data_IF_937692075563
#
_entry.id   IF_937692075563
#
_cell.length_a   1.000
_cell.length_b   1.000
_cell.length_c   1.000
_cell.angle_alpha   90.00
_cell.angle_beta   90.00
_cell.angle_gamma   90.00
#
_symmetry.space_group_name_H-M   'P 1'
#
loop_
_entity.id
_entity.type
_entity.pdbx_description
1 polymer ?
#
# COMPACT_ATOMS: atom_id res chain seq x y z
N UNK A 1 -27.99 -19.17 10.57
CA UNK A 1 -29.50 -19.65 10.29
C UNK A 1 -30.19 -19.17 9.14
N UNK A 2 -30.09 -18.13 8.34
CA UNK A 2 -30.69 -17.38 7.07
C UNK A 2 -29.92 -17.95 6.19
N UNK A 3 -28.80 -18.26 6.29
CA UNK A 3 -27.96 -18.78 5.03
C UNK A 3 -28.41 -20.58 4.33
N UNK A 4 -28.71 -20.60 5.63
CA UNK A 4 -29.02 -22.31 5.79
C UNK A 4 -30.09 -22.47 5.80
N UNK A 5 -31.34 -21.80 5.97
CA UNK A 5 -32.47 -21.32 5.26
C UNK A 5 -32.60 -21.25 3.67
N UNK A 6 -31.79 -20.33 3.12
CA UNK A 6 -31.76 -20.47 1.91
C UNK A 6 -31.49 -21.65 1.04
N UNK A 7 -30.58 -22.27 1.78
CA UNK A 7 -29.85 -23.69 1.01
C UNK A 7 -31.52 -24.86 1.46
N UNK A 8 -31.35 -25.06 2.30
CA UNK A 8 -32.25 -26.08 2.78
C UNK A 8 -34.09 -25.74 2.43
N UNK A 9 -34.49 -24.92 2.49
CA UNK A 9 -35.81 -24.24 1.79
C UNK A 9 -35.74 -23.44 0.53
N UNK A 10 -35.73 -23.58 -0.53
CA UNK A 10 -35.28 -22.53 -2.05
C UNK A 10 -36.36 -21.97 -2.08
N UNK A 11 -36.66 -21.27 -2.75
CA UNK A 11 -37.72 -20.13 -3.27
C UNK A 11 -39.23 -19.83 -2.84
N UNK A 12 -38.19 -19.36 -1.20
CA UNK A 12 -39.07 -18.60 -0.22
C UNK A 12 -39.29 -17.08 -0.34
N UNK A 13 -40.97 -16.61 -0.55
CA UNK A 13 -41.03 -15.28 -0.14
C UNK A 13 -40.08 -14.57 0.51
N UNK A 14 -39.58 -14.85 1.50
CA UNK A 14 -38.75 -14.05 2.57
C UNK A 14 -37.85 -15.06 3.38
N UNK A 15 -37.11 -14.26 3.45
CA UNK A 15 -36.13 -15.33 4.80
C UNK A 15 -36.15 -14.60 6.22
N UNK A 16 -36.85 -13.43 6.28
CA UNK A 16 -36.82 -12.86 7.87
C UNK A 16 -37.46 -13.88 8.84
N UNK A 17 -36.76 -13.60 9.81
CA UNK A 17 -37.19 -14.74 11.15
C UNK A 17 -38.95 -14.48 11.11
N UNK A 18 -39.78 -13.93 11.43
CA UNK A 18 -41.21 -13.94 11.65
C UNK A 18 -41.68 -14.64 10.56
N UNK A 19 -41.84 -13.88 8.95
CA UNK A 19 -42.09 -14.94 7.81
C UNK A 19 -41.97 -16.40 7.92
N UNK A 20 -40.55 -16.85 7.93
CA UNK A 20 -40.37 -18.38 8.04
C UNK A 20 -40.82 -18.92 9.23
N UNK A 21 -40.81 -18.13 10.66
CA UNK A 21 -41.54 -19.08 11.65
C UNK A 21 -43.09 -19.03 11.38
N UNK A 22 -43.70 -18.06 10.71
CA UNK A 22 -45.07 -18.27 10.46
C UNK A 22 -45.50 -19.17 9.38
N UNK A 23 -45.12 -19.44 8.27
CA UNK A 23 -44.99 -20.11 7.24
C UNK A 23 -44.53 -21.54 7.56
N UNK A 24 -43.87 -22.04 8.86
CA UNK A 24 -43.17 -23.20 9.14
C UNK A 24 -44.08 -24.05 10.33
N UNK A 25 -44.66 -22.56 10.81
CA UNK A 25 -45.82 -23.62 12.33
C UNK A 25 -44.88 -23.34 13.85
N UNK A 26 -44.02 -22.13 13.32
CA UNK A 26 -43.06 -22.04 14.22
C UNK A 26 -43.15 -20.91 15.42
N UNK A 27 -43.94 -21.20 16.50
CA UNK A 27 -44.41 -20.04 17.44
C UNK A 27 -43.72 -18.94 18.37
N UNK A 28 -43.69 -17.93 17.73
CA UNK A 28 -43.04 -17.00 18.30
C UNK A 28 -43.34 -15.80 18.93
N UNK A 29 -44.15 -16.15 20.22
CA UNK A 29 -44.82 -15.61 21.16
C UNK A 29 -44.15 -14.60 22.04
N UNK A 30 -43.07 -14.04 21.16
CA UNK A 30 -42.90 -12.97 22.31
C UNK A 30 -41.83 -11.74 20.71
N UNK A 31 -42.59 -11.84 19.98
CA UNK A 31 -41.77 -11.67 18.49
C UNK A 31 -41.12 -9.57 18.86
N UNK A 32 -40.30 -9.59 18.57
CA UNK A 32 -39.26 -8.28 18.79
C UNK A 32 -39.11 -8.00 20.16
N UNK A 33 -38.96 -9.09 20.95
CA UNK A 33 -37.97 -9.28 22.47
C UNK A 33 -36.76 -10.30 22.12
N UNK A 34 -35.93 -9.56 22.44
CA UNK A 34 -34.31 -10.26 22.17
C UNK A 34 -34.25 -12.23 22.71
N UNK A 35 -35.59 -12.12 23.79
CA UNK A 35 -35.57 -13.75 24.25
C UNK A 35 -36.32 -14.44 23.25
N UNK A 36 -37.69 -14.18 22.45
CA UNK A 36 -38.48 -14.54 21.92
C UNK A 36 -38.03 -15.18 20.43
N UNK A 37 -37.14 -13.84 20.13
CA UNK A 37 -36.04 -14.04 18.61
C UNK A 37 -35.42 -15.27 18.54
N UNK A 38 -34.39 -14.98 20.06
CA UNK A 38 -33.54 -16.58 20.37
C UNK A 38 -34.32 -17.63 20.08
N UNK A 39 -35.56 -17.53 20.88
CA UNK A 39 -36.22 -19.25 20.74
C UNK A 39 -36.46 -19.55 19.50
N UNK A 40 -37.24 -18.48 19.25
CA UNK A 40 -37.81 -19.08 17.66
C UNK A 40 -36.36 -18.86 16.34
N UNK A 41 -35.17 -19.04 16.90
CA UNK A 41 -33.81 -18.54 15.78
C UNK A 41 -33.54 -20.26 15.71
N UNK A 42 -33.80 -20.42 17.07
CA UNK A 42 -32.86 -21.98 17.61
C UNK A 42 -33.84 -22.91 17.15
N UNK A 43 -35.81 -22.73 17.25
CA UNK A 43 -36.66 -23.70 16.84
C UNK A 43 -36.39 -23.98 15.65
N UNK A 44 -36.24 -22.94 14.27
CA UNK A 44 -36.02 -22.47 13.24
C UNK A 44 -34.69 -23.55 12.85
N UNK A 45 -33.52 -23.62 13.45
CA UNK A 45 -32.31 -24.34 13.19
C UNK A 45 -32.34 -25.18 13.58
N UNK A 46 -33.22 -26.27 14.55
CA UNK A 46 -33.53 -27.13 14.47
C UNK A 46 -34.54 -28.05 13.55
N UNK A 47 -35.47 -27.50 13.41
CA UNK A 47 -35.93 -27.46 12.09
C UNK A 47 -35.50 -27.76 10.82
N UNK A 48 -34.49 -26.53 10.44
CA UNK A 48 -33.29 -26.80 9.18
C UNK A 48 -32.25 -27.80 8.79
N UNK A 49 -31.79 -28.37 10.57
CA UNK A 49 -30.89 -29.47 10.38
C UNK A 49 -31.68 -30.75 10.26
N UNK A 50 -33.01 -31.05 10.66
CA UNK A 50 -33.52 -31.96 10.26
C UNK A 50 -33.88 -32.40 8.88
N UNK A 51 -33.83 -31.51 8.33
CA UNK A 51 -34.31 -30.99 6.80
C UNK A 51 -33.03 -30.74 5.78
N UNK A 52 -32.13 -31.09 6.56
CA UNK A 52 -30.58 -30.63 5.90
C UNK A 52 -30.52 -32.21 5.27
N UNK A 53 -30.89 -33.14 4.23
CA UNK A 53 -30.24 -34.24 3.67
C UNK A 53 -28.88 -34.29 2.81
N UNK A 54 -28.26 -32.93 2.17
CA UNK A 54 -27.17 -33.05 1.56
C UNK A 54 -26.05 -32.26 2.55
N UNK A 55 -26.42 -32.30 4.12
CA UNK A 55 -25.57 -31.64 5.07
C UNK A 55 -24.48 -30.20 4.34
N UNK A 56 -25.91 -29.45 4.03
CA UNK A 56 -25.61 -27.71 3.72
C UNK A 56 -25.09 -27.17 5.00
N UNK A 57 -25.80 -27.69 6.43
CA UNK A 57 -24.74 -27.26 7.94
C UNK A 57 -23.39 -27.54 7.85
N UNK A 58 -23.00 -29.05 7.28
CA UNK A 58 -21.78 -29.27 7.62
C UNK A 58 -20.76 -28.33 6.99
N UNK A 59 -21.57 -27.82 5.72
CA UNK A 59 -20.44 -27.35 4.29
C UNK A 59 -20.77 -25.85 5.06
N UNK A 60 -21.64 -25.78 5.61
CA UNK A 60 -22.04 -23.42 6.19
C UNK A 60 -20.78 -23.22 6.96
N UNK A 61 -20.87 -24.54 8.39
CA UNK A 61 -19.77 -24.20 9.27
C UNK A 61 -18.33 -24.39 9.13
N UNK A 62 -17.89 -25.21 7.74
CA UNK A 62 -16.54 -25.79 7.30
C UNK A 62 -16.02 -24.21 6.38
N UNK A 63 -17.14 -23.67 5.60
CA UNK A 63 -16.95 -22.28 4.84
C UNK A 63 -16.67 -20.90 6.00
N UNK A 64 -17.42 -21.47 7.28
CA UNK A 64 -16.90 -20.18 8.07
C UNK A 64 -15.57 -20.28 8.69
N UNK A 65 -15.13 -21.76 8.87
CA UNK A 65 -13.30 -21.98 8.86
C UNK A 65 -12.66 -21.23 8.43
N UNK A 66 -12.83 -20.50 7.05
CA UNK A 66 -11.91 -19.81 6.06
C UNK A 66 -11.35 -20.73 5.58
N UNK A 67 -11.54 -21.84 5.67
CA UNK A 67 -10.62 -23.36 5.08
C UNK A 67 -11.23 -23.59 3.55
N UNK A 68 -12.59 -23.70 4.06
CA UNK A 68 -13.39 -23.90 2.71
C UNK A 68 -13.25 -23.19 1.35
N UNK A 69 -13.18 -22.06 1.72
CA UNK A 69 -12.60 -20.85 -0.04
C UNK A 69 -11.45 -20.79 -0.15
N UNK A 70 -10.22 -21.85 0.45
CA UNK A 70 -9.39 -21.70 -0.28
C UNK A 70 -8.99 -22.03 -1.84
N UNK A 71 -8.50 -21.25 -2.52
CA UNK A 71 -8.05 -21.84 -3.94
C UNK A 71 -7.99 -23.43 -3.73
N UNK A 72 -8.26 -24.47 -5.34
CA UNK A 72 -8.42 -25.41 -4.88
C UNK A 72 -6.83 -26.06 -5.32
N UNK A 73 -5.89 -25.43 -5.09
CA UNK A 73 -4.42 -25.41 -5.51
C UNK A 73 -3.63 -25.18 -4.40
N UNK A 74 -4.41 -24.39 -3.61
CA UNK A 74 -3.26 -23.77 -2.01
C UNK A 74 -3.39 -24.52 -1.36
N UNK A 75 -2.14 -25.58 -0.58
CA UNK A 75 -1.99 -25.75 0.28
C UNK A 75 -2.26 -25.05 1.61
N UNK A 76 -3.29 -25.92 2.53
CA UNK A 76 -3.98 -25.65 3.70
C UNK A 76 -3.11 -24.99 4.75
N UNK A 77 -1.42 -25.14 4.52
CA UNK A 77 -0.56 -24.73 5.42
C UNK A 77 -0.25 -23.90 5.08
N UNK A 78 0.21 -22.98 3.56
CA UNK A 78 0.93 -22.14 3.27
C UNK A 78 -0.44 -20.91 4.38
N UNK A 79 -1.61 -21.06 4.10
CA UNK A 79 -2.25 -20.10 4.81
C UNK A 79 -2.70 -20.13 6.27
N UNK A 80 -2.27 -21.61 7.21
CA UNK A 80 -2.33 -21.53 8.37
C UNK A 80 -1.07 -20.56 8.88
N UNK A 81 0.20 -20.99 8.32
CA UNK A 81 1.31 -19.92 8.44
C UNK A 81 1.04 -18.67 8.20
N UNK A 82 0.01 -18.21 8.04
CA UNK A 82 0.52 -17.14 8.14
C UNK A 82 -0.03 -15.83 9.24
N UNK A 83 1.01 -15.09 9.98
CA UNK A 83 0.91 -14.46 10.99
C UNK A 83 -0.24 -13.38 10.91
N UNK A 84 0.08 -12.99 12.34
CA UNK A 84 -0.97 -11.63 12.71
C UNK A 84 -0.17 -10.50 12.62
N UNK A 85 0.49 -10.08 12.00
CA UNK A 85 1.45 -9.23 11.60
C UNK A 85 1.32 -8.59 10.76
N UNK A 86 1.85 -6.69 10.48
CA UNK A 86 1.79 -5.71 8.89
C UNK A 86 2.93 -7.02 8.32
N UNK A 87 3.19 -6.83 7.09
CA UNK A 87 3.68 -7.27 5.90
C UNK A 87 3.19 -7.43 4.42
N UNK A 88 4.02 -7.85 3.48
CA UNK A 88 3.73 -7.52 2.22
C UNK A 88 3.22 -9.48 1.78
N UNK A 89 2.47 -9.90 1.09
CA UNK A 89 1.66 -11.27 0.49
C UNK A 89 2.24 -11.69 -0.58
N UNK A 90 2.46 -12.82 -1.71
CA UNK A 90 2.65 -13.01 -3.05
C UNK A 90 1.58 -13.79 -3.11
N UNK A 91 0.43 -13.81 -3.75
CA UNK A 91 0.11 -14.86 -4.44
C UNK A 91 0.59 -15.90 -5.82
N UNK A 92 1.10 -16.75 -5.48
CA UNK A 92 1.79 -17.48 -6.51
C UNK A 92 1.24 -18.28 -7.24
N UNK A 93 1.75 -18.52 -8.94
CA UNK A 93 0.69 -19.53 -9.67
C UNK A 93 1.57 -20.57 -9.95
N UNK A 94 1.48 -21.26 -11.31
CA UNK A 94 2.49 -22.63 -11.58
C UNK A 94 3.76 -22.15 -12.22
N UNK A 95 4.11 -20.74 -12.25
CA UNK A 95 5.69 -20.17 -12.55
C UNK A 95 6.18 -19.66 -11.39
N UNK A 96 7.36 -20.41 -11.45
CA UNK A 96 8.24 -20.40 -10.16
C UNK A 96 8.51 -18.83 -10.45
N UNK A 97 8.91 -17.76 -9.47
CA UNK A 97 9.27 -16.24 -9.30
C UNK A 97 8.08 -15.79 -10.10
N UNK A 98 7.44 -15.45 -10.53
CA UNK A 98 6.45 -14.87 -10.74
C UNK A 98 5.04 -14.80 -10.49
N UNK A 99 5.21 -13.91 -9.13
CA UNK A 99 3.42 -13.58 -8.64
C UNK A 99 2.22 -13.64 -9.21
N UNK A 100 1.34 -14.28 -9.31
CA UNK A 100 -0.02 -13.59 -9.71
C UNK A 100 -0.28 -12.25 -9.60
N UNK A 101 -0.43 -12.13 -7.79
CA UNK A 101 -0.54 -10.87 -6.85
C UNK A 101 0.61 -10.47 -5.81
N UNK A 102 0.66 -9.29 -5.74
CA UNK A 102 1.56 -8.89 -4.67
C UNK A 102 0.13 -7.87 -3.68
N UNK A 103 0.40 -8.16 -2.39
CA UNK A 103 -0.16 -7.10 -1.76
C UNK A 103 0.44 -7.13 -0.47
N UNK A 104 -0.33 -5.83 0.40
CA UNK A 104 0.59 -5.95 1.49
C UNK A 104 -1.07 -5.75 2.20
N UNK A 105 -0.48 -5.83 3.72
CA UNK A 105 -1.25 -5.99 5.24
C UNK A 105 -0.70 -4.99 6.38
N UNK A 106 -1.94 -4.77 6.97
CA UNK A 106 -1.62 -4.64 8.30
C UNK A 106 -2.08 -5.60 9.47
N UNK A 107 -2.35 -6.73 9.24
CA UNK A 107 -2.51 -7.83 9.73
C UNK A 107 -2.70 -8.96 8.24
N UNK A 108 -1.60 -9.47 7.95
CA UNK A 108 -1.26 -10.73 7.03
C UNK A 108 -2.44 -11.52 6.84
N UNK A 109 -2.77 -12.55 8.28
CA UNK A 109 -3.72 -13.45 8.20
C UNK A 109 -4.91 -12.90 8.05
N UNK A 110 -5.95 -11.96 8.65
CA UNK A 110 -6.94 -11.03 8.48
C UNK A 110 -7.03 -10.78 6.63
N UNK A 111 -6.35 -10.13 6.17
CA UNK A 111 -6.20 -9.47 5.05
C UNK A 111 -6.45 -10.64 3.62
N UNK A 112 -5.65 -11.76 3.75
CA UNK A 112 -5.44 -12.98 2.74
C UNK A 112 -7.21 -13.30 3.27
N UNK A 113 -7.43 -13.97 4.54
CA UNK A 113 -8.28 -14.73 4.53
C UNK A 113 -9.54 -13.71 3.88
N UNK A 114 -9.31 -12.37 3.82
CA UNK A 114 -10.70 -11.21 3.27
C UNK A 114 -10.44 -11.72 1.50
N UNK A 115 -9.70 -12.33 0.90
CA UNK A 115 -9.38 -13.07 -0.22
C UNK A 115 -9.59 -13.76 -0.38
N UNK A 116 -10.45 -14.76 0.42
CA UNK A 116 -10.78 -15.68 0.23
C UNK A 116 -12.17 -16.22 0.94
N UNK A 117 -12.74 -15.19 1.94
CA UNK A 117 -14.11 -15.19 2.52
C UNK A 117 -15.24 -14.66 1.63
N UNK A 118 -15.21 -13.76 0.45
CA UNK A 118 -15.99 -13.25 -0.13
C UNK A 118 -16.90 -13.74 -1.53
N UNK A 119 -17.75 -13.76 -1.64
CA UNK A 119 -18.66 -14.50 -2.69
C UNK A 119 -18.19 -13.47 -3.72
N UNK A 120 -17.24 -14.14 -4.38
CA UNK A 120 -16.68 -13.88 -5.27
C UNK A 120 -17.33 -13.80 -7.07
N UNK A 121 -18.31 -13.31 -7.62
CA UNK A 121 -19.26 -13.05 -8.74
C UNK A 121 -17.79 -12.46 -9.89
N UNK A 122 -17.81 -13.10 -10.88
CA UNK A 122 -17.00 -12.60 -12.27
C UNK A 122 -15.85 -13.57 -12.55
N UNK A 123 -16.07 -13.59 -13.77
CA UNK A 123 -15.27 -14.89 -15.04
C UNK A 123 -13.69 -14.63 -14.23
N UNK A 124 -13.41 -13.39 -14.24
CA UNK A 124 -11.99 -13.04 -14.04
C UNK A 124 -11.17 -13.27 -12.60
N UNK A 125 -11.91 -13.01 -11.34
CA UNK A 125 -11.72 -13.31 -10.38
C UNK A 125 -11.84 -14.79 -9.71
N UNK A 126 -12.75 -15.48 -10.64
CA UNK A 126 -12.82 -17.00 -10.24
C UNK A 126 -11.68 -17.73 -11.36
N UNK A 127 -10.89 -17.11 -12.43
CA UNK A 127 -9.76 -17.42 -13.24
C UNK A 127 -8.62 -17.07 -12.12
N UNK A 128 -8.44 -16.22 -11.38
CA UNK A 128 -7.57 -15.78 -11.03
C UNK A 128 -7.24 -17.12 -9.66
N UNK A 129 -8.60 -17.23 -8.91
CA UNK A 129 -8.47 -17.84 -7.64
C UNK A 129 -7.87 -19.52 -8.02
N UNK A 130 -8.26 -20.08 -9.36
CA UNK A 130 -7.82 -21.28 -9.20
C UNK A 130 -6.23 -21.51 -10.01
N UNK A 131 -5.99 -19.90 -10.32
CA UNK A 131 -3.99 -20.17 -10.80
C UNK A 131 -3.66 -20.08 -9.30
N UNK A 132 -3.92 -19.84 -7.71
CA UNK A 132 -3.40 -19.81 -6.58
C UNK A 132 -2.48 -21.02 -6.58
N UNK A 133 -1.53 -21.15 -6.34
CA UNK A 133 -1.02 -22.47 -5.97
C UNK A 133 -0.02 -22.40 -4.39
N UNK A 134 0.29 -21.20 -4.04
CA UNK A 134 0.99 -21.02 -3.62
C UNK A 134 0.55 -19.13 -2.52
N UNK A 135 0.98 -19.81 -1.01
CA UNK A 135 1.44 -18.07 -0.84
C UNK A 135 2.87 -17.67 -0.04
N UNK A 136 3.48 -17.02 -0.46
CA UNK A 136 4.41 -16.31 0.05
C UNK A 136 4.54 -15.09 0.91
N UNK A 137 5.28 -14.69 2.03
CA UNK A 137 5.00 -13.79 3.24
C UNK A 137 6.23 -13.15 3.49
N UNK A 138 6.16 -11.95 3.74
CA UNK A 138 7.47 -11.20 4.49
C UNK A 138 6.50 -10.33 5.63
N UNK A 139 6.83 -10.52 6.50
CA UNK A 139 6.37 -9.55 7.69
C UNK A 139 7.49 -8.31 8.02
N UNK A 140 6.84 -7.39 8.15
CA UNK A 140 7.72 -6.01 8.14
C UNK A 140 7.85 -4.96 8.93
N UNK A 141 7.44 -5.57 10.39
CA UNK A 141 6.89 -4.73 11.63
C UNK A 141 5.97 -3.62 11.75
N UNK A 142 5.87 -2.75 10.50
CA UNK A 142 5.49 -1.56 10.35
C UNK A 142 4.58 -1.77 9.37
N UNK A 143 3.07 -0.83 8.66
CA UNK A 143 2.31 -0.62 7.60
C UNK A 143 3.47 -0.17 6.68
N UNK A 144 4.21 0.90 6.73
CA UNK A 144 4.61 1.75 6.11
C UNK A 144 5.65 1.17 5.31
N UNK A 145 6.56 0.19 5.99
CA UNK A 145 7.48 -0.62 5.17
C UNK A 145 6.64 -1.65 4.48
N UNK A 146 5.90 -1.77 4.92
CA UNK A 146 4.81 -2.69 4.18
C UNK A 146 4.38 -2.53 2.44
N UNK A 147 4.33 -0.92 2.71
CA UNK A 147 3.94 -0.54 1.44
C UNK A 147 4.65 -0.22 0.36
N UNK A 148 6.02 0.20 1.15
CA UNK A 148 7.00 0.39 0.19
C UNK A 148 7.74 -0.67 -0.20
N UNK A 149 7.57 -2.09 0.22
CA UNK A 149 8.18 -3.43 -0.09
C UNK A 149 6.82 -3.82 -0.62
N UNK A 150 5.83 -3.61 -0.90
CA UNK A 150 4.73 -3.76 -2.05
C UNK A 150 4.79 -2.87 -3.23
N UNK A 151 5.25 -1.59 -3.19
CA UNK A 151 5.18 -0.86 -4.45
C UNK A 151 6.72 -1.60 -5.34
N UNK A 152 7.44 -1.32 -4.40
CA UNK A 152 8.93 -2.18 -4.96
C UNK A 152 8.64 -3.35 -5.85
N UNK A 153 8.31 -4.22 -4.52
CA UNK A 153 7.50 -5.40 -5.73
C UNK A 153 7.19 -5.66 -7.14
N UNK A 154 6.05 -5.16 -6.41
CA UNK A 154 4.87 -4.63 -7.87
C UNK A 154 5.98 -4.34 -9.36
N UNK A 155 6.82 -3.71 -9.17
CA UNK A 155 7.33 -3.20 -10.23
C UNK A 155 8.33 -4.14 -10.57
N UNK A 156 9.47 -4.82 -9.85
CA UNK A 156 9.99 -5.50 -9.63
C UNK A 156 9.36 -6.90 -10.43
N UNK A 157 8.32 -7.15 -9.76
CA UNK A 157 7.82 -8.59 -10.41
C UNK A 157 6.89 -8.00 -11.61
N UNK A 158 5.79 -7.12 -11.68
CA UNK A 158 5.06 -6.65 -13.00
C UNK A 158 3.99 -8.03 -12.88
N UNK A 159 3.29 -8.23 -11.66
CA UNK A 159 2.00 -9.70 -11.80
C UNK A 159 0.71 -9.09 -12.62
N UNK A 160 0.35 -10.07 -12.97
CA UNK A 160 -0.77 -9.47 -14.12
C UNK A 160 -2.23 -9.14 -13.45
N UNK A 161 -2.00 -9.72 -12.25
CA UNK A 161 -3.30 -9.52 -11.01
C UNK A 161 -3.57 -7.72 -10.61
N UNK A 162 -2.20 -7.11 -10.49
CA UNK A 162 -1.65 -5.40 -9.80
C UNK A 162 -2.37 -4.65 -11.10
N UNK A 163 -3.58 -4.20 -11.47
CA UNK A 163 -3.75 -2.92 -11.79
C UNK A 163 -3.42 -1.87 -12.07
N UNK A 164 -3.47 -1.78 -10.72
CA UNK A 164 -4.22 -0.24 -9.87
C UNK A 164 -2.08 0.55 -10.20
N UNK A 165 -1.62 -0.27 -9.95
CA UNK A 165 -0.31 0.40 -9.30
C UNK A 165 0.40 0.57 -11.20
N UNK A 166 0.13 -0.11 -12.23
CA UNK A 166 0.87 0.06 -13.09
C UNK A 166 0.61 0.89 -14.01
N UNK A 167 -0.15 1.72 -13.92
CA UNK A 167 -0.63 3.18 -14.81
C UNK A 167 0.42 4.10 -14.23
N UNK A 168 1.54 4.43 -15.48
CA UNK A 168 1.92 5.54 -15.74
C UNK A 168 1.50 6.89 -14.92
N UNK A 169 1.90 7.37 -13.54
CA UNK A 169 1.64 8.54 -13.22
C UNK A 169 2.04 9.52 -13.86
N UNK A 170 1.28 10.22 -14.83
CA UNK A 170 1.67 11.85 -15.09
C UNK A 170 2.29 12.55 -13.82
N UNK A 171 3.30 13.11 -14.06
CA UNK A 171 3.91 13.72 -13.34
C UNK A 171 4.48 15.21 -13.76
N UNK A 172 4.19 16.47 -12.86
CA UNK A 172 4.86 17.49 -13.20
C UNK A 172 6.11 17.43 -12.35
N UNK A 173 7.25 18.60 -12.94
CA UNK A 173 8.65 18.95 -12.16
C UNK A 173 8.79 20.28 -12.09
N UNK A 174 8.84 20.86 -11.06
CA UNK A 174 9.61 22.46 -11.26
C UNK A 174 11.20 21.97 -12.17
N UNK A 175 11.67 22.92 -13.27
CA UNK A 175 12.84 22.68 -13.94
C UNK A 175 13.91 24.26 -13.83
N UNK A 176 14.57 24.27 -13.37
CA UNK A 176 15.93 25.06 -13.72
C UNK A 176 16.43 25.15 -15.17
N UNK A 177 16.37 26.75 -15.84
CA UNK A 177 16.62 26.77 -16.67
C UNK A 177 17.36 28.28 -16.67
N UNK A 178 18.41 28.49 -17.53
CA UNK A 178 18.81 30.26 -17.93
C UNK A 178 18.15 30.40 -18.83
N UNK A 179 17.63 31.94 -19.00
CA UNK A 179 17.42 32.51 -20.08
C UNK A 179 18.18 33.19 -21.23
N UNK A 180 18.00 34.09 -22.02
CA UNK A 180 18.89 34.87 -23.12
C UNK A 180 19.53 35.84 -22.22
N UNK A 181 19.07 36.84 -21.53
CA UNK A 181 19.61 37.68 -20.44
C UNK A 181 20.60 36.98 -19.31
N UNK A 182 20.86 35.44 -19.51
CA UNK A 182 21.92 34.69 -18.29
C UNK A 182 20.98 34.80 -16.96
N UNK A 183 19.71 35.22 -16.82
CA UNK A 183 19.01 34.95 -15.40
C UNK A 183 18.62 33.23 -15.21
N UNK A 184 18.07 32.89 -13.75
CA UNK A 184 17.79 31.74 -13.74
C UNK A 184 16.48 32.13 -14.08
N UNK A 185 15.72 30.64 -14.38
CA UNK A 185 14.01 30.74 -14.75
C UNK A 185 13.47 29.46 -14.08
N UNK A 186 12.76 29.29 -13.68
CA UNK A 186 11.69 27.86 -13.47
C UNK A 186 10.87 27.59 -14.26
N UNK A 187 10.35 26.70 -14.73
CA UNK A 187 9.29 26.45 -15.16
C UNK A 187 8.71 24.95 -14.85
N UNK A 188 7.22 24.62 -15.10
CA UNK A 188 6.58 23.58 -14.61
C UNK A 188 6.78 22.86 -16.06
N UNK A 189 6.77 21.43 -15.73
CA UNK A 189 6.70 20.60 -17.13
C UNK A 189 6.46 19.13 -16.81
N UNK A 190 6.21 18.78 -17.52
CA UNK A 190 5.89 16.61 -17.42
C UNK A 190 7.12 16.29 -17.77
N UNK A 191 7.33 15.38 -16.20
CA UNK A 191 8.59 14.72 -16.26
C UNK A 191 8.12 13.79 -17.29
N UNK A 192 9.56 13.61 -18.22
CA UNK A 192 9.55 12.17 -18.99
C UNK A 192 9.84 10.86 -17.95
N UNK A 193 9.75 9.83 -18.71
CA UNK A 193 10.41 8.34 -18.19
C UNK A 193 11.92 8.95 -18.04
N UNK A 194 12.33 8.58 -17.05
CA UNK A 194 13.75 8.83 -16.80
C UNK A 194 14.77 9.75 -16.54
N UNK A 195 14.23 10.84 -16.84
CA UNK A 195 14.40 12.16 -16.55
C UNK A 195 14.72 13.15 -15.31
N UNK A 196 15.72 13.71 -15.01
CA UNK A 196 16.05 13.96 -13.38
C UNK A 196 16.40 15.65 -14.02
N UNK A 197 16.72 16.28 -12.76
CA UNK A 197 17.50 17.70 -12.96
C UNK A 197 16.38 18.63 -12.38
N UNK A 198 15.17 18.08 -11.77
CA UNK A 198 13.53 18.90 -11.39
C UNK A 198 14.52 19.04 -9.85
N UNK A 199 14.05 20.48 -9.72
CA UNK A 199 14.29 20.99 -8.09
C UNK A 199 13.16 20.77 -7.19
N UNK A 200 11.74 20.33 -7.60
CA UNK A 200 10.54 19.69 -7.13
C UNK A 200 9.66 19.00 -8.29
N UNK A 201 9.02 17.98 -7.81
CA UNK A 201 8.02 17.05 -8.23
C UNK A 201 6.78 16.97 -8.13
N UNK A 202 5.39 16.94 -8.71
CA UNK A 202 4.27 16.74 -8.31
C UNK A 202 3.18 15.32 -9.25
N UNK A 203 1.99 15.29 -8.45
CA UNK A 203 1.11 14.94 -9.23
C UNK A 203 0.30 15.40 -10.07
N UNK A 204 -0.06 16.80 -9.71
CA UNK A 204 -1.00 17.15 -10.33
C UNK A 204 0.04 18.94 -10.71
N UNK A 205 -0.74 19.22 -11.37
CA UNK A 205 0.04 20.38 -12.29
C UNK A 205 -0.58 21.76 -11.10
N UNK A 206 -1.54 21.67 -10.84
CA UNK A 206 -1.53 22.73 -9.27
C UNK A 206 -0.84 22.66 -8.31
N UNK A 207 -0.86 21.62 -7.83
CA UNK A 207 0.34 21.17 -6.46
C UNK A 207 1.80 21.81 -7.31
N UNK A 208 2.14 22.20 -8.12
CA UNK A 208 3.74 22.43 -8.43
C UNK A 208 3.26 24.23 -8.87
N UNK A 209 2.26 24.68 -9.40
CA UNK A 209 2.14 26.32 -9.42
C UNK A 209 1.57 26.12 -7.98
N UNK A 210 1.30 25.94 -7.12
CA UNK A 210 1.01 26.48 -5.63
C UNK A 210 2.53 26.62 -5.04
N UNK A 211 3.52 25.52 -5.09
CA UNK A 211 4.86 25.33 -4.79
C UNK A 211 5.21 26.72 -5.55
N UNK A 212 5.27 27.13 -6.54
CA UNK A 212 6.03 27.76 -7.13
C UNK A 212 5.89 29.23 -6.74
N UNK A 213 4.32 29.47 -6.62
CA UNK A 213 3.98 30.71 -6.05
C UNK A 213 4.23 30.66 -4.85
N UNK A 214 4.58 30.20 -4.08
CA UNK A 214 4.75 29.62 -2.45
C UNK A 214 6.33 29.95 -2.40
N UNK A 215 7.28 29.55 -3.40
CA UNK A 215 8.83 29.49 -3.63
C UNK A 215 8.88 30.92 -4.30
N UNK A 216 7.95 31.53 -5.32
CA UNK A 216 8.21 32.97 -5.23
C UNK A 216 7.82 33.89 -3.97
N UNK A 217 7.12 33.89 -3.12
CA UNK A 217 6.66 34.56 -2.67
C UNK A 217 7.75 34.57 -0.87
N UNK A 218 8.70 33.45 -1.00
CA UNK A 218 9.13 33.27 0.13
C UNK A 218 10.65 33.43 -0.41
N UNK A 219 11.23 33.51 -1.31
CA UNK A 219 12.12 33.97 -1.46
C UNK A 219 12.71 35.15 -2.33
N UNK A 220 11.36 36.00 -2.35
CA UNK A 220 11.71 37.20 -3.55
C UNK A 220 11.92 37.05 -5.02
N UNK A 221 11.71 36.17 -5.67
CA UNK A 221 11.68 35.28 -6.77
C UNK A 221 10.82 36.38 -7.97
N UNK A 222 11.11 36.74 -8.62
CA UNK A 222 10.76 37.38 -9.90
C UNK A 222 9.20 36.47 -10.55
N UNK A 223 8.58 36.91 -10.59
CA UNK A 223 7.24 36.09 -11.08
C UNK A 223 7.49 35.90 -12.53
N UNK A 224 7.72 36.65 -13.30
CA UNK A 224 7.56 36.81 -14.59
C UNK A 224 8.88 35.50 -14.99
N UNK A 225 9.73 35.40 -14.72
CA UNK A 225 10.86 34.18 -14.40
C UNK A 225 10.35 33.18 -14.32
N UNK A 226 9.19 32.83 -13.55
CA UNK A 226 8.99 31.47 -12.89
C UNK A 226 7.93 31.05 -13.26
N UNK A 227 7.70 31.71 -14.43
CA UNK A 227 6.59 30.79 -15.84
C UNK A 227 5.34 30.81 -14.60
N UNK A 228 4.79 31.63 -13.98
CA UNK A 228 3.31 31.89 -13.09
C UNK A 228 2.50 32.96 -14.64
N UNK A 229 1.23 32.16 -13.91
CA UNK A 229 0.10 32.76 -14.74
C UNK A 229 0.27 34.69 -14.97
N UNK A 230 0.10 35.23 -16.30
CA UNK A 230 -0.01 36.63 -16.00
C UNK A 230 -0.82 37.40 -15.08
N UNK A 231 -1.71 36.77 -14.58
CA UNK A 231 -2.88 37.34 -13.38
C UNK A 231 -2.13 37.53 -12.26
N UNK A 232 -1.11 36.42 -11.88
CA UNK A 232 -0.59 35.93 -10.69
C UNK A 232 0.79 37.19 -10.48
N UNK A 233 1.30 37.64 -11.39
CA UNK A 233 2.11 38.37 -11.80
C UNK A 233 2.17 40.07 -11.07
N UNK A 234 0.85 40.19 -11.72
CA UNK A 234 0.53 41.78 -11.32
C UNK A 234 0.03 41.93 -9.80
N UNK A 235 -0.47 40.98 -9.02
CA UNK A 235 -0.58 40.68 -7.52
C UNK A 235 1.52 40.88 -6.59
N UNK A 236 2.01 40.58 -7.24
CA UNK A 236 3.44 40.11 -6.46
C UNK A 236 4.61 41.22 -6.64
N UNK A 237 5.50 41.57 -6.00
CA UNK A 237 6.94 42.63 -6.30
C UNK A 237 7.16 41.99 -7.09
N UNK A 238 7.55 42.75 -8.55
CA UNK A 238 8.88 42.34 -9.05
C UNK A 238 10.28 43.15 -8.47
N UNK A 239 10.89 41.90 -8.25
CA UNK A 239 12.32 42.38 -7.45
C UNK A 239 13.16 42.82 -8.58
N UNK A 240 14.47 43.48 -8.20
CA UNK A 240 15.65 43.73 -9.42
C UNK A 240 16.38 42.57 -9.56
N UNK A 241 16.99 42.47 -10.92
CA UNK A 241 17.64 40.94 -11.09
C UNK A 241 19.16 40.43 -10.11
N UNK A 242 18.84 41.16 -9.20
CA UNK A 242 20.08 41.25 -8.24
C UNK A 242 19.18 40.80 -6.90
N UNK A 243 18.23 40.75 -6.49
CA UNK A 243 17.37 40.07 -5.78
C UNK A 243 16.88 38.96 -5.85
N UNK A 244 16.33 38.88 -7.18
CA UNK A 244 16.01 37.78 -7.91
C UNK A 244 17.32 36.43 -7.98
N UNK A 245 18.19 37.10 -8.63
CA UNK A 245 19.38 35.64 -8.16
C UNK A 245 19.72 35.49 -7.11
N UNK A 246 19.66 36.48 -5.55
CA UNK A 246 20.01 36.26 -4.58
C UNK A 246 18.95 34.67 -3.72
N UNK A 247 17.79 35.31 -4.47
CA UNK A 247 16.38 34.61 -3.74
C UNK A 247 16.56 33.17 -4.43
N UNK A 248 17.01 33.01 -5.42
CA UNK A 248 17.08 31.92 -6.54
C UNK A 248 18.02 31.12 -6.10
N UNK A 249 19.35 31.41 -5.42
CA UNK A 249 20.33 30.75 -4.73
C UNK A 249 20.26 30.60 -3.36
N UNK A 250 19.77 30.81 -2.80
CA UNK A 250 18.80 30.61 -1.23
C UNK A 250 18.18 29.33 -1.89
N UNK A 251 16.93 29.57 -2.69
CA UNK A 251 15.83 28.06 -2.89
C UNK A 251 16.70 26.69 -3.28
N UNK A 252 17.90 27.22 -4.02
CA UNK A 252 18.65 26.24 -4.78
C UNK A 252 19.71 25.34 -3.43
N UNK A 253 20.23 26.53 -2.54
CA UNK A 253 20.78 25.75 -1.41
C UNK A 253 19.44 25.11 -0.66
N UNK A 254 18.82 25.62 -0.27
CA UNK A 254 17.54 25.04 0.28
C UNK A 254 17.13 23.71 -0.53
N UNK A 255 17.05 23.42 -1.42
CA UNK A 255 16.55 22.44 -1.95
C UNK A 255 17.37 21.05 -2.16
N UNK A 256 19.06 21.94 -2.43
CA UNK A 256 20.17 20.94 -1.92
C UNK A 256 20.26 20.45 -0.78
N UNK A 257 19.77 21.37 0.29
CA UNK A 257 19.48 20.54 1.86
C UNK A 257 19.03 19.47 1.91
N UNK A 258 17.52 19.43 1.15
CA UNK A 258 16.66 18.70 0.98
C UNK A 258 17.69 17.15 0.36
N UNK A 259 18.52 16.82 -0.39
CA UNK A 259 19.20 16.13 -0.97
C UNK A 259 20.10 15.54 0.70
N UNK A 260 19.78 15.75 1.25
CA UNK A 260 20.76 15.26 2.64
C UNK A 260 19.91 13.70 3.13
N UNK A 261 20.68 13.29 3.39
CA UNK A 261 20.36 11.66 3.85
C UNK A 261 19.53 11.65 5.12
N UNK A 262 18.66 11.02 5.03
CA UNK A 262 17.69 10.88 6.64
C UNK A 262 17.76 9.50 6.81
N UNK A 263 17.54 9.19 8.12
CA UNK A 263 16.83 7.37 8.62
C UNK A 263 15.99 8.27 9.28
N UNK A 264 14.86 6.89 9.47
CA UNK A 264 13.78 6.86 10.06
C UNK A 264 14.28 5.33 10.39
N UNK A 265 13.67 5.27 11.91
CA UNK A 265 13.77 4.20 12.69
C UNK A 265 12.51 3.57 13.08
N UNK A 266 12.13 2.40 12.21
CA UNK A 266 10.78 1.76 11.85
C UNK A 266 10.64 0.32 12.63
N UNK A 267 9.37 0.09 13.76
CA UNK A 267 9.32 -1.53 14.49
C UNK A 267 10.11 -2.09 13.51
N UNK A 268 10.99 -3.28 13.60
CA UNK A 268 11.13 -4.18 13.12
C UNK A 268 10.13 -5.66 13.23
N UNK A 269 10.90 -6.82 12.55
CA UNK A 269 9.59 -7.79 12.92
C UNK A 269 9.08 -8.52 13.89
N UNK A 270 10.73 -8.74 14.52
CA UNK A 270 11.29 -9.15 16.40
C UNK A 270 10.38 -8.23 17.24
N UNK A 271 10.31 -8.17 18.35
CA UNK A 271 9.91 -7.80 19.77
C UNK A 271 11.40 -6.83 19.78
N UNK A 272 11.36 -5.14 19.91
CA UNK A 272 12.99 -5.05 19.75
C UNK A 272 13.83 -4.84 18.73
N UNK A 273 13.73 -5.18 18.44
CA UNK A 273 14.03 -5.00 16.63
C UNK A 273 13.44 -3.78 15.71
N UNK A 274 14.62 -2.70 15.23
CA UNK A 274 14.16 -1.58 14.33
C UNK A 274 14.96 -1.93 12.81
N UNK A 275 13.96 -1.47 12.17
CA UNK A 275 14.38 -1.31 10.82
C UNK A 275 14.77 0.75 10.21
N UNK A 276 15.94 0.50 10.38
CA UNK A 276 16.42 1.60 9.59
C UNK A 276 16.22 1.71 7.91
N UNK A 277 15.41 2.76 8.08
CA UNK A 277 14.91 3.01 6.26
C UNK A 277 15.59 4.67 5.99
N UNK A 278 16.25 4.16 4.98
CA UNK A 278 17.78 5.37 4.54
C UNK A 278 16.64 6.35 3.18
N UNK A 279 16.38 7.26 3.31
CA UNK A 279 16.42 8.72 2.18
C UNK A 279 17.09 9.42 1.84
N UNK A 280 16.92 9.36 0.62
CA UNK A 280 17.50 10.51 0.19
C UNK A 280 16.63 11.55 -0.40
N UNK A 281 16.88 13.04 -0.32
CA UNK A 281 15.93 13.75 -1.15
C UNK A 281 14.38 13.34 -1.04
N UNK A 282 14.07 12.98 0.14
CA UNK A 282 12.86 12.43 0.84
C UNK A 282 12.25 11.03 0.15
N UNK A 283 13.13 10.08 -0.20
CA UNK A 283 13.39 9.23 -1.53
C UNK A 283 13.47 8.26 -0.67
N UNK A 284 12.91 6.70 -0.65
CA UNK A 284 13.32 5.76 0.36
C UNK A 284 14.70 5.00 -0.78
N UNK A 285 15.45 4.81 -0.39
CA UNK A 285 17.01 4.04 -1.06
C UNK A 285 16.86 2.96 -1.19
N UNK A 286 16.76 2.44 0.60
CA UNK A 286 17.16 1.41 0.88
C UNK A 286 16.86 1.14 2.37
N UNK A 287 16.80 0.08 2.99
CA UNK A 287 16.73 -0.50 4.59
C UNK A 287 17.67 -1.49 4.83
N UNK A 288 17.93 -1.52 6.12
CA UNK A 288 18.51 -2.94 6.95
C UNK A 288 17.68 -2.69 8.31
N UNK A 289 17.87 -4.15 8.20
CA UNK A 289 17.60 -4.48 9.98
C UNK A 289 18.47 -3.94 10.75
N UNK A 290 18.18 -3.50 12.13
CA UNK A 290 18.51 -3.23 13.26
C UNK A 290 18.53 -3.72 14.34
N UNK A 291 18.60 -4.98 14.73
CA UNK A 291 18.40 -5.86 15.60
C UNK A 291 18.90 -5.23 16.73
N UNK A 292 18.30 -5.66 17.88
CA UNK A 292 18.05 -4.79 19.21
C UNK A 292 19.87 -5.67 20.19
N UNK A 293 20.40 -6.67 19.50
CA UNK A 293 21.62 -7.54 19.70
C UNK A 293 22.52 -7.84 18.66
N UNK A 294 23.81 -7.40 18.49
CA UNK A 294 24.37 -7.85 16.79
C UNK A 294 24.53 -6.64 16.33
N UNK A 295 25.60 -7.00 14.98
CA UNK A 295 25.89 -6.18 13.45
C UNK A 295 24.51 -5.84 13.35
N UNK A 296 24.53 -4.61 12.09
CA UNK A 296 22.90 -4.38 11.36
C UNK A 296 23.13 -5.79 10.17
N UNK A 297 21.77 -5.93 9.99
CA UNK A 297 21.40 -6.62 8.62
C UNK A 297 22.13 -6.22 7.59
N UNK A 298 21.91 -6.93 6.32
CA UNK A 298 22.33 -6.57 5.00
C UNK A 298 21.48 -5.69 4.53
N UNK A 299 22.12 -4.72 3.40
CA UNK A 299 21.60 -3.61 2.64
C UNK A 299 20.26 -4.40 1.90
N UNK A 300 19.11 -4.03 1.80
CA UNK A 300 18.12 -4.00 0.64
C UNK A 300 17.70 -2.88 -0.03
N UNK A 301 17.82 -2.93 -0.85
CA UNK A 301 17.38 -1.84 -1.68
C UNK A 301 16.22 -1.58 -2.28
N UNK A 302 15.82 -0.08 -2.54
CA UNK A 302 14.30 0.41 -1.95
C UNK A 302 14.19 0.92 -3.47
N UNK A 303 13.06 0.80 -4.44
CA UNK A 303 13.05 1.70 -5.81
C UNK A 303 11.90 2.90 -5.02
N UNK A 304 12.31 4.33 -5.54
CA UNK A 304 11.43 5.47 -4.81
C UNK A 304 10.52 5.82 -6.05
N UNK A 305 9.58 5.07 -5.75
CA UNK A 305 8.22 5.90 -6.23
C UNK A 305 7.71 6.93 -5.79
N UNK A 306 6.84 7.60 -6.44
CA UNK A 306 5.98 8.45 -5.92
C UNK A 306 4.91 8.26 -4.71
N UNK A 307 4.58 7.14 -5.09
CA UNK A 307 3.56 6.40 -3.90
C UNK A 307 4.27 6.24 -2.73
N UNK A 308 5.77 5.70 -2.80
CA UNK A 308 6.65 5.77 -1.77
C UNK A 308 7.03 7.50 -1.26
N UNK A 309 7.32 7.89 -1.74
CA UNK A 309 7.48 9.64 -1.23
C UNK A 309 6.45 10.06 -0.63
N UNK A 310 4.86 10.20 -1.03
CA UNK A 310 4.07 10.46 -0.17
C UNK A 310 3.62 9.66 1.14
N UNK A 311 3.63 8.44 1.30
CA UNK A 311 3.73 7.44 2.32
C UNK A 311 4.70 8.38 3.36
N UNK A 312 5.78 8.45 3.12
CA UNK A 312 7.17 8.74 3.40
C UNK A 312 6.78 10.42 4.12
N UNK A 313 6.18 11.59 3.03
CA UNK A 313 6.24 12.35 3.55
C UNK A 313 4.71 12.95 4.69
N UNK A 314 4.14 11.70 4.72
CA UNK A 314 2.89 11.98 5.43
C UNK A 314 3.46 11.29 6.58
N UNK A 315 4.05 10.03 7.10
CA UNK A 315 4.65 9.60 8.24
C UNK A 315 5.68 10.56 8.89
N UNK A 316 6.55 11.69 8.13
CA UNK A 316 7.09 12.52 8.70
C UNK A 316 6.53 13.60 9.01
N UNK A 317 5.50 14.09 8.39
CA UNK A 317 4.20 14.97 8.85
C UNK A 317 3.71 14.90 9.92
N UNK A 318 2.83 13.42 10.26
CA UNK A 318 2.64 13.17 11.67
C UNK A 318 3.50 12.58 12.72
N UNK A 319 4.85 12.98 12.63
CA UNK A 319 5.62 12.12 13.30
C UNK A 319 5.09 10.86 14.05
N UNK A 320 4.81 10.21 12.94
CA UNK A 320 4.70 8.58 13.04
C UNK A 320 6.00 7.41 13.41
N UNK A 321 6.97 8.24 13.38
CA UNK A 321 8.40 7.02 13.53
C UNK A 321 9.32 8.06 13.62
N UNK A 322 10.10 7.96 15.06
CA UNK A 322 11.83 8.80 14.92
C UNK A 322 12.97 8.94 13.85
N UNK A 323 13.42 10.12 13.48
CA UNK A 323 14.28 10.10 12.23
C UNK A 323 14.93 11.31 12.72
N UNK A 324 16.51 10.74 12.32
CA UNK A 324 17.23 11.76 12.19
C UNK A 324 17.91 12.29 10.53
N UNK A 325 18.58 13.43 10.49
CA UNK A 325 19.85 13.42 9.41
C UNK A 325 20.95 12.80 9.54
N UNK A 326 21.53 12.08 8.61
CA UNK A 326 22.89 11.39 8.57
C UNK A 326 23.50 12.01 7.80
N UNK A 327 25.34 11.28 7.91
CA UNK A 327 26.11 11.62 6.82
C UNK A 327 26.05 10.84 5.79
N UNK A 328 26.17 10.63 4.65
CA UNK A 328 26.62 10.08 3.56
C UNK A 328 27.07 8.56 3.59
N UNK A 329 28.33 9.28 4.87
CA UNK A 329 29.65 7.61 5.32
C UNK A 329 28.57 6.93 6.07
N UNK A 330 27.52 7.17 6.70
CA UNK A 330 27.00 6.61 7.87
C UNK A 330 26.24 4.82 6.95
N UNK A 331 25.83 5.18 5.98
CA UNK A 331 25.14 4.56 5.22
C UNK A 331 25.83 3.44 4.37
N UNK A 332 27.09 3.11 3.95
CA UNK A 332 28.06 2.43 4.14
C UNK A 332 27.96 2.69 2.42
N UNK A 333 29.04 1.66 1.56
CA UNK A 333 28.81 1.30 0.39
C UNK A 333 26.95 0.71 -0.01
N UNK A 334 26.29 1.37 -0.50
CA UNK A 334 25.24 0.05 -1.26
C UNK A 334 26.19 -0.72 -1.93
N UNK A 335 26.13 -2.24 -1.16
CA UNK A 335 26.39 -3.02 -2.71
C UNK A 335 25.43 -3.10 -3.55
N UNK A 336 26.33 -3.47 -4.59
CA UNK A 336 25.71 -3.55 -6.04
C UNK A 336 24.52 -3.91 -5.58
N UNK A 337 23.56 -3.34 -6.74
CA UNK A 337 22.17 -3.80 -6.76
C UNK A 337 21.88 -5.17 -6.75
N UNK A 338 22.06 -5.89 -6.28
CA UNK A 338 21.51 -7.49 -5.66
C UNK A 338 19.91 -7.51 -5.89
N UNK A 339 19.12 -8.23 -6.70
CA UNK A 339 18.12 -8.60 -6.06
C UNK A 339 17.33 -8.69 -5.10
N UNK A 340 16.67 -7.83 -4.68
CA UNK A 340 16.00 -7.65 -3.08
C UNK A 340 15.62 -9.42 -2.65
N UNK A 341 16.00 -9.55 -1.85
CA UNK A 341 16.32 -11.04 -1.17
C UNK A 341 15.76 -10.45 0.11
N UNK A 342 14.46 -10.74 -0.19
CA UNK A 342 13.16 -10.84 0.81
C UNK A 342 13.69 -12.37 1.91
N UNK A 343 14.22 -12.22 3.38
CA UNK A 343 14.42 -13.26 4.22
C UNK A 343 12.64 -13.87 3.73
N UNK A 344 13.09 -15.44 4.16
CA UNK A 344 11.92 -15.79 3.73
C UNK A 344 11.55 -16.49 2.68
N UNK A 345 11.84 -16.02 1.36
CA UNK A 345 11.68 -15.99 0.40
C UNK A 345 13.04 -17.21 -0.02
N UNK A 346 13.18 -18.54 -0.53
CA UNK A 346 13.58 -19.21 -0.98
C UNK A 346 14.38 -18.91 -2.29
N UNK A 347 16.22 -18.90 -2.38
CA UNK A 347 17.01 -18.87 -3.07
C UNK A 347 17.07 -19.84 -4.00
N UNK A 348 16.34 -19.46 -5.60
CA UNK A 348 16.91 -20.35 -6.72
C UNK A 348 18.04 -20.84 -6.69
N UNK A 349 19.14 -21.60 -6.26
CA UNK A 349 20.26 -21.98 -7.25
C UNK A 349 20.06 -22.24 -8.46
N UNK A 350 21.03 -21.16 -8.66
CA UNK A 350 20.87 -21.26 -10.76
C UNK A 350 21.50 -22.68 -11.10
#
# INVERSE_FOLDING_TARGET
TVRLARRVLPRQRSYSLGRLCGELGIQNAAAHRAWGDAQATAELLSYLLERDKQGQWQYLLKTHTGELNLPPHLPADDFRGLPEAPGVYFFDGARQGQPLYIGKARNLKKRVSSHFNGAKEGRRIQQFFRQIQGIRYQPTGSALLAALLEDHAIRQHWPPYNRAQKRPVRRYGVFRYVNRGGLPCLAINRIQHGQQGFLADFYQRPEAEQWLLDAVRHWGLDPALCGLAPGVHEALPAPTPAEHVRGFAALEAQVSRRQEWYQLALPGWEPGDQVALYLQGGQPVGFRLAPNVGPPGPWHPLSGSITCRMLIRKALEEGQYPGKAIARETVGQPAQAGQLHLPGVPQEER
#
